data_IF_173713496332
#
_entry.id   IF_173713496332
#
_cell.length_a   1.000
_cell.length_b   1.000
_cell.length_c   1.000
_cell.angle_alpha   90.00
_cell.angle_beta   90.00
_cell.angle_gamma   90.00
#
_symmetry.space_group_name_H-M   'P 1'
#
loop_
_entity.id
_entity.type
_entity.pdbx_description
1 polymer ?
#
# COMPACT_ATOMS: atom_id res chain seq x y z
N UNK A 1 40.04 19.20 -10.36
CA UNK A 1 40.84 20.11 -11.23
C UNK A 1 40.84 19.17 -12.80
N UNK A 2 39.88 19.59 -13.79
CA UNK A 2 40.20 18.99 -14.93
C UNK A 2 40.92 18.10 -15.76
N UNK A 3 41.09 16.71 -16.00
CA UNK A 3 41.35 16.80 -17.74
C UNK A 3 40.78 15.48 -18.28
N UNK A 4 39.70 15.63 -19.04
CA UNK A 4 39.57 15.67 -20.59
C UNK A 4 40.78 14.73 -21.25
N UNK A 5 40.54 13.61 -21.80
CA UNK A 5 40.49 13.74 -23.37
C UNK A 5 40.74 12.25 -24.01
N UNK A 6 39.93 11.72 -24.95
CA UNK A 6 40.44 10.87 -26.08
C UNK A 6 41.32 9.69 -25.74
N UNK A 7 40.59 8.91 -26.77
CA UNK A 7 39.96 7.86 -28.38
C UNK A 7 40.36 6.56 -28.84
N UNK A 8 39.88 6.28 -29.56
CA UNK A 8 41.06 5.04 -30.61
C UNK A 8 39.91 3.82 -30.01
N UNK A 9 39.21 2.91 -30.83
CA UNK A 9 38.56 3.13 -32.61
C UNK A 9 37.83 1.59 -32.90
N UNK A 10 37.12 1.87 -34.08
CA UNK A 10 36.42 1.29 -34.45
C UNK A 10 36.82 -0.10 -34.82
N UNK A 11 35.44 -1.54 -34.66
CA UNK A 11 35.69 -2.45 -35.61
C UNK A 11 34.40 -2.59 -36.02
N UNK A 12 34.16 -2.33 -37.21
CA UNK A 12 32.38 -2.80 -37.96
C UNK A 12 32.63 -4.01 -37.95
N UNK A 13 31.63 -4.80 -37.96
CA UNK A 13 30.96 -6.33 -38.57
C UNK A 13 29.50 -6.13 -39.17
N UNK A 14 29.26 -5.70 -40.37
CA UNK A 14 28.33 -6.02 -40.98
C UNK A 14 28.36 -6.88 -41.31
N UNK A 15 26.98 -7.82 -41.22
CA UNK A 15 26.73 -8.84 -41.57
C UNK A 15 25.10 -8.58 -42.66
N UNK A 16 24.81 -8.79 -43.75
CA UNK A 16 24.02 -8.82 -44.79
C UNK A 16 23.13 -10.07 -44.92
N UNK A 17 21.80 -9.96 -44.54
CA UNK A 17 21.06 -11.54 -44.51
C UNK A 17 19.75 -11.04 -45.24
N UNK A 18 19.50 -10.60 -46.41
CA UNK A 18 18.03 -10.63 -46.99
C UNK A 18 17.99 -11.62 -47.29
N UNK A 19 16.84 -12.64 -46.46
CA UNK A 19 16.27 -13.71 -46.85
C UNK A 19 14.08 -13.30 -46.82
N UNK A 20 13.68 -13.10 -48.08
CA UNK A 20 12.32 -12.61 -48.15
C UNK A 20 11.44 -14.31 -48.32
N UNK A 21 10.35 -13.83 -47.35
CA UNK A 21 9.50 -15.27 -46.96
C UNK A 21 8.54 -14.89 -46.72
N UNK A 22 6.95 -13.93 -45.92
CA UNK A 22 6.08 -14.71 -46.42
C UNK A 22 5.37 -15.07 -44.84
N UNK A 23 4.54 -14.22 -44.18
CA UNK A 23 3.10 -14.64 -43.25
C UNK A 23 3.61 -14.46 -41.95
N UNK A 24 2.16 -13.90 -41.44
CA UNK A 24 1.87 -13.98 -39.96
C UNK A 24 2.35 -13.27 -39.10
N UNK A 25 2.34 -12.39 -38.76
CA UNK A 25 2.67 -10.83 -37.40
C UNK A 25 1.67 -11.52 -36.66
N UNK A 26 2.02 -12.28 -35.61
CA UNK A 26 1.78 -12.41 -34.51
C UNK A 26 2.01 -10.98 -33.69
N UNK A 27 0.55 -10.20 -33.50
CA UNK A 27 1.35 -8.69 -32.38
C UNK A 27 2.03 -9.32 -30.91
N UNK A 28 2.91 -8.62 -30.40
CA UNK A 28 3.27 -8.89 -29.16
C UNK A 28 2.85 -7.88 -28.51
N UNK A 29 1.67 -7.70 -27.83
CA UNK A 29 0.57 -6.88 -26.75
C UNK A 29 2.38 -6.17 -25.90
N UNK A 30 3.15 -5.34 -26.63
CA UNK A 30 3.59 -4.23 -25.56
C UNK A 30 2.71 -3.72 -24.64
N UNK A 31 3.08 -3.77 -23.35
CA UNK A 31 2.26 -3.53 -22.20
C UNK A 31 2.97 -1.83 -22.47
N UNK A 32 1.48 -0.88 -22.35
CA UNK A 32 1.65 0.55 -22.12
C UNK A 32 2.86 0.99 -20.96
N UNK A 33 4.28 1.11 -21.53
CA UNK A 33 5.20 1.79 -20.65
C UNK A 33 4.72 3.06 -20.68
N UNK A 34 3.75 3.59 -19.38
CA UNK A 34 3.66 4.98 -19.15
C UNK A 34 5.02 6.50 -19.25
N UNK A 35 4.85 6.76 -20.41
CA UNK A 35 5.96 7.52 -20.32
C UNK A 35 5.38 9.04 -19.37
N UNK A 36 6.44 9.66 -18.76
CA UNK A 36 6.72 10.36 -17.72
C UNK A 36 5.56 12.08 -18.53
N UNK A 37 4.54 12.33 -17.26
CA UNK A 37 3.61 13.48 -17.87
C UNK A 37 4.57 14.57 -18.10
N UNK A 38 4.63 15.38 -18.62
CA UNK A 38 5.50 16.87 -18.83
C UNK A 38 4.31 18.26 -17.99
N UNK A 39 3.00 17.63 -17.84
CA UNK A 39 2.48 18.31 -16.55
C UNK A 39 2.15 17.66 -15.08
N UNK A 40 3.70 18.44 -14.56
CA UNK A 40 3.28 18.23 -13.04
C UNK A 40 1.66 18.09 -11.73
N UNK A 41 0.81 18.32 -12.88
CA UNK A 41 -0.48 18.56 -12.00
C UNK A 41 -0.98 17.43 -12.67
N UNK A 42 -0.90 16.55 -13.45
CA UNK A 42 -1.83 15.78 -14.33
C UNK A 42 -2.15 14.64 -12.79
N UNK A 43 -3.63 14.55 -12.88
CA UNK A 43 -4.27 13.30 -11.92
C UNK A 43 -3.90 12.04 -12.44
N UNK A 44 -3.10 10.91 -11.86
CA UNK A 44 -2.57 9.91 -12.04
C UNK A 44 -4.44 9.07 -11.66
N UNK A 45 -4.55 7.96 -13.03
CA UNK A 45 -4.85 6.61 -12.43
C UNK A 45 -3.99 5.71 -11.34
N UNK A 46 -4.96 5.01 -10.90
CA UNK A 46 -4.24 3.98 -9.76
C UNK A 46 -3.04 2.99 -10.88
N UNK A 47 -3.78 2.75 -12.08
CA UNK A 47 -2.32 2.21 -12.57
C UNK A 47 -1.13 2.89 -13.50
N UNK A 48 -1.38 3.96 -13.50
CA UNK A 48 -0.34 4.96 -14.10
C UNK A 48 0.50 5.11 -12.85
N UNK A 49 -0.03 5.70 -11.57
CA UNK A 49 0.61 5.29 -9.93
C UNK A 49 1.16 4.00 -9.89
N UNK A 50 0.78 2.71 -10.08
CA UNK A 50 1.67 1.72 -9.54
C UNK A 50 2.55 1.24 -10.87
N UNK A 51 2.22 1.46 -11.76
CA UNK A 51 3.18 1.48 -12.98
C UNK A 51 5.13 2.24 -12.26
N UNK A 52 4.17 3.42 -11.90
CA UNK A 52 6.28 3.82 -10.96
C UNK A 52 7.08 3.71 -10.55
N UNK A 53 7.98 3.20 -11.12
CA UNK A 53 9.27 2.24 -10.08
C UNK A 53 9.81 3.01 -9.38
N UNK A 54 9.59 3.27 -8.59
CA UNK A 54 10.52 3.49 -6.54
C UNK A 54 11.14 2.73 -6.15
N UNK A 55 12.66 3.14 -5.98
CA UNK A 55 13.23 1.91 -5.33
C UNK A 55 13.44 3.03 -3.77
N UNK A 56 14.07 1.67 -2.69
CA UNK A 56 13.94 1.97 -1.58
C UNK A 56 15.75 3.17 -1.07
N UNK A 57 15.46 4.43 -1.04
CA UNK A 57 16.44 5.16 -0.87
C UNK A 57 16.84 6.36 -2.28
N UNK A 58 16.25 5.69 -3.55
CA UNK A 58 16.21 5.75 -4.67
C UNK A 58 15.35 7.26 -5.20
N UNK A 59 15.62 7.98 -6.12
CA UNK A 59 15.02 9.06 -6.74
C UNK A 59 13.47 8.97 -6.24
N UNK A 60 12.43 9.60 -6.08
CA UNK A 60 10.73 10.58 -5.50
C UNK A 60 10.57 10.75 -7.24
N UNK A 61 9.36 10.15 -6.68
CA UNK A 61 8.63 10.66 -8.17
C UNK A 61 7.47 11.44 -7.94
N UNK A 62 7.53 12.81 -8.68
CA UNK A 62 5.70 13.75 -7.85
C UNK A 62 4.83 13.38 -8.58
N UNK A 63 3.65 12.78 -7.86
CA UNK A 63 2.36 12.35 -7.74
C UNK A 63 1.34 13.32 -7.53
N UNK A 64 0.50 13.12 -8.88
CA UNK A 64 -0.69 13.61 -8.13
C UNK A 64 -2.01 12.60 -8.24
N UNK A 65 -2.38 12.24 -7.21
CA UNK A 65 -3.84 11.27 -7.29
C UNK A 65 -5.00 12.03 -7.00
N UNK A 66 -6.25 11.06 -7.34
CA UNK A 66 -7.64 11.02 -6.46
C UNK A 66 -8.13 9.90 -5.79
N UNK A 67 -8.37 10.00 -4.73
CA UNK A 67 -8.41 8.86 -3.84
C UNK A 67 -9.70 9.12 -2.87
N UNK A 68 -10.49 8.27 -2.03
CA UNK A 68 -11.00 8.35 -1.02
C UNK A 68 -11.06 7.38 0.13
N UNK A 69 -11.12 8.29 1.17
CA UNK A 69 -10.46 8.11 2.45
C UNK A 69 -10.80 6.79 3.22
N UNK A 70 -10.42 5.92 3.57
CA UNK A 70 -10.77 4.66 3.97
C UNK A 70 -10.29 4.44 5.33
N UNK A 71 -9.74 5.03 6.03
CA UNK A 71 -8.56 5.06 7.50
C UNK A 71 -7.62 6.32 7.90
N UNK A 72 -8.20 6.85 9.02
CA UNK A 72 -6.86 7.85 9.07
C UNK A 72 -6.19 7.28 10.25
N UNK A 73 -5.01 7.01 10.09
CA UNK A 73 -4.13 6.26 10.72
C UNK A 73 -3.63 7.06 12.10
N UNK A 74 -3.32 8.59 11.95
CA UNK A 74 -2.42 9.06 13.14
C UNK A 74 -2.77 10.71 12.34
N UNK A 75 -2.87 11.18 13.63
CA UNK A 75 -2.60 13.22 13.39
C UNK A 75 -1.65 13.52 14.44
N UNK A 76 -0.64 14.02 13.89
CA UNK A 76 0.60 15.11 14.95
C UNK A 76 1.36 16.02 13.92
N UNK A 77 1.52 16.63 14.62
CA UNK A 77 2.50 18.55 14.48
C UNK A 77 1.82 18.59 12.96
N UNK A 78 0.44 18.82 12.64
CA UNK A 78 0.09 19.32 11.61
C UNK A 78 0.30 18.01 10.24
N UNK A 79 0.43 17.29 10.52
CA UNK A 79 0.16 16.13 9.64
C UNK A 79 -0.36 14.76 10.05
N UNK A 80 -1.26 14.36 8.99
CA UNK A 80 -1.79 13.35 8.61
C UNK A 80 -1.46 12.07 7.93
N UNK A 81 -1.75 11.00 8.54
CA UNK A 81 -1.24 9.68 7.92
C UNK A 81 -2.61 9.30 7.22
N UNK A 82 -2.64 8.65 6.27
CA UNK A 82 -4.07 8.07 5.86
C UNK A 82 -4.07 7.55 4.83
N UNK A 83 -5.07 6.02 5.14
CA UNK A 83 -5.43 5.11 3.88
C UNK A 83 -6.11 5.32 3.10
N UNK A 84 -6.31 5.73 1.90
CA UNK A 84 -6.83 6.30 0.59
C UNK A 84 -7.02 5.25 -0.28
N UNK A 85 -8.32 4.70 -1.25
CA UNK A 85 -8.89 4.13 -2.07
C UNK A 85 -9.43 4.30 -2.77
N UNK A 86 -9.88 3.71 -4.41
CA UNK A 86 -10.34 4.17 -5.25
C UNK A 86 -10.69 2.93 -5.87
N UNK A 87 -11.32 2.68 -6.94
CA UNK A 87 -12.57 1.28 -6.79
C UNK A 87 -10.90 0.64 -7.51
N UNK A 88 -9.79 0.84 -8.07
CA UNK A 88 -8.56 0.24 -8.48
C UNK A 88 -7.48 -0.38 -7.70
N UNK A 89 -7.51 0.08 -6.53
CA UNK A 89 -6.33 0.03 -5.56
C UNK A 89 -6.16 1.03 -4.73
N UNK A 90 -5.30 0.68 -3.19
CA UNK A 90 -5.04 1.51 -2.49
C UNK A 90 -3.91 2.17 -2.51
N UNK A 91 -3.94 3.28 -1.63
CA UNK A 91 -2.82 4.93 -1.37
C UNK A 91 -2.81 4.68 0.65
N UNK A 92 -1.26 4.27 0.61
CA UNK A 92 -0.91 5.05 2.41
C UNK A 92 -0.47 6.64 2.01
N UNK A 93 -1.20 7.35 2.69
CA UNK A 93 -0.47 9.02 2.40
C UNK A 93 -0.03 9.03 3.69
N UNK A 94 1.42 9.54 4.02
CA UNK A 94 2.32 9.63 4.97
C UNK A 94 2.58 10.97 5.61
N UNK A 95 2.17 11.46 6.23
CA UNK A 95 2.74 12.75 6.85
C UNK A 95 2.43 14.09 5.90
N UNK A 96 0.87 13.69 5.78
CA UNK A 96 0.36 14.70 4.40
C UNK A 96 -0.21 15.88 5.34
N UNK A 97 0.62 17.15 5.35
CA UNK A 97 0.45 18.55 5.76
C UNK A 97 -1.48 19.01 5.77
N UNK A 98 -1.88 19.22 6.79
CA UNK A 98 -3.21 19.69 6.93
C UNK A 98 -3.37 20.27 8.35
N UNK A 99 -4.73 20.66 8.38
CA UNK A 99 -5.12 22.03 9.83
C UNK A 99 -5.95 20.56 10.48
N UNK A 100 -5.99 20.56 11.92
CA UNK A 100 -6.57 20.04 12.67
C UNK A 100 -7.89 20.07 12.26
N UNK A 101 -8.74 21.24 11.82
CA UNK A 101 -10.19 21.11 11.12
C UNK A 101 -10.12 20.81 9.86
N UNK A 102 -9.05 20.28 8.85
CA UNK A 102 -9.59 19.98 7.94
C UNK A 102 -9.19 18.49 7.87
N UNK A 103 -8.42 17.98 8.96
CA UNK A 103 -8.49 16.27 9.72
C UNK A 103 -9.69 15.94 9.98
N UNK A 104 -10.28 16.84 10.82
CA UNK A 104 -11.36 16.20 11.32
C UNK A 104 -12.51 16.20 10.44
N UNK A 105 -12.64 16.82 9.01
CA UNK A 105 -13.42 16.97 8.03
C UNK A 105 -13.66 15.23 7.17
N UNK A 106 -12.40 14.55 7.29
CA UNK A 106 -12.04 13.44 6.66
C UNK A 106 -12.78 11.78 7.43
N UNK A 107 -13.95 12.27 7.06
CA UNK A 107 -14.82 11.00 7.16
C UNK A 107 -14.13 9.71 6.00
N UNK A 108 -14.51 8.63 6.23
CA UNK A 108 -14.25 7.52 5.35
C UNK A 108 -15.48 7.71 4.27
N UNK A 109 -14.90 7.67 3.29
CA UNK A 109 -15.50 7.79 1.66
C UNK A 109 -15.37 8.99 1.45
N UNK A 110 -14.29 10.58 2.32
CA UNK A 110 -14.18 11.64 1.99
C UNK A 110 -13.40 11.20 0.37
N UNK A 111 -14.25 11.92 -0.66
CA UNK A 111 -13.03 12.18 -1.95
C UNK A 111 -11.87 12.79 -1.33
N UNK A 112 -10.61 13.10 -1.65
CA UNK A 112 -9.04 13.87 -1.94
C UNK A 112 -8.49 13.40 -2.90
N UNK A 113 -8.10 14.99 -3.00
CA UNK A 113 -6.85 14.85 -4.50
C UNK A 113 -5.75 15.35 -3.57
N UNK A 114 -4.53 14.51 -3.67
CA UNK A 114 -3.40 14.58 -3.08
C UNK A 114 -2.29 14.63 -4.28
N UNK A 115 -1.24 15.55 -3.74
CA UNK A 115 -0.34 16.06 -4.25
C UNK A 115 1.02 15.67 -3.11
N UNK A 116 2.28 14.86 -3.56
CA UNK A 116 3.07 14.65 -2.85
C UNK A 116 4.08 13.59 -3.87
N UNK A 117 5.32 12.71 -3.37
CA UNK A 117 6.07 12.15 -4.18
C UNK A 117 5.59 10.26 -3.39
N UNK A 118 5.59 9.73 -4.77
CA UNK A 118 5.93 8.71 -4.70
C UNK A 118 6.72 7.94 -3.77
N UNK A 119 7.05 7.54 -2.87
CA UNK A 119 8.37 6.39 -2.47
C UNK A 119 7.98 5.31 -1.68
N UNK A 120 9.30 4.96 -1.48
CA UNK A 120 9.32 3.30 -0.68
C UNK A 120 10.02 3.40 1.05
N UNK A 121 9.42 2.49 1.73
CA UNK A 121 9.76 2.29 2.78
C UNK A 121 9.67 1.46 3.56
N UNK A 122 10.20 0.66 3.87
CA UNK A 122 10.02 -1.04 3.62
C UNK A 122 9.76 -1.88 2.96
N UNK A 123 9.67 -1.65 1.95
CA UNK A 123 8.84 -1.93 0.68
C UNK A 123 7.28 -1.83 0.53
N UNK A 124 6.76 -0.53 1.74
CA UNK A 124 5.56 -0.14 1.31
C UNK A 124 5.51 0.91 0.00
N UNK A 125 4.65 0.93 -0.82
CA UNK A 125 4.43 2.23 -1.61
C UNK A 125 3.60 3.44 -0.60
N UNK A 126 4.42 4.38 -0.63
CA UNK A 126 3.52 5.72 0.03
C UNK A 126 3.34 6.79 -0.98
N UNK A 127 3.07 7.70 -0.48
CA UNK A 127 2.70 9.26 -1.02
C UNK A 127 3.18 10.25 0.02
N UNK A 128 4.30 10.56 0.18
CA UNK A 128 5.15 11.70 1.12
C UNK A 128 5.65 12.77 0.90
N UNK A 129 6.92 13.42 1.62
CA UNK A 129 7.86 13.94 0.99
C UNK A 129 7.08 15.27 1.12
N UNK A 130 6.36 15.69 1.78
CA UNK A 130 5.64 16.96 1.46
C UNK A 130 4.10 17.22 1.10
N UNK A 131 3.83 15.96 1.11
CA UNK A 131 2.56 15.56 0.36
C UNK A 131 1.46 16.87 1.09
N UNK A 132 0.29 17.01 0.29
CA UNK A 132 -0.57 17.55 1.05
C UNK A 132 -2.00 17.40 0.13
N UNK A 133 -3.24 17.75 0.76
CA UNK A 133 -4.24 17.08 0.07
C UNK A 133 -5.58 17.84 -0.03
N UNK A 134 -6.46 18.32 -0.92
CA UNK A 134 -7.43 19.09 -0.65
C UNK A 134 -8.59 18.22 -1.26
N UNK A 135 -9.97 18.77 -0.06
CA UNK A 135 -11.11 18.05 0.09
C UNK A 135 -11.84 18.39 -1.38
N UNK A 136 -12.63 17.12 -1.87
CA UNK A 136 -13.64 17.33 -3.26
C UNK A 136 -14.28 16.43 -3.29
N UNK A 137 -15.53 16.87 -4.44
CA UNK A 137 -16.32 16.45 -4.26
C UNK A 137 -16.72 14.96 -4.78
N UNK A 138 -17.12 13.75 -4.18
CA UNK A 138 -17.24 12.69 -4.09
C UNK A 138 -17.45 11.61 -3.05
N UNK A 139 -17.85 10.45 -3.45
CA UNK A 139 -17.98 9.83 -2.22
C UNK A 139 -17.85 8.28 -2.58
N UNK A 140 -16.90 6.99 -1.84
CA UNK A 140 -16.59 5.81 -2.10
C UNK A 140 -16.03 4.86 -1.06
N UNK A 141 -16.85 4.45 -0.61
CA UNK A 141 -16.54 3.14 0.64
C UNK A 141 -16.00 1.96 -0.19
N UNK A 142 -14.32 1.56 -0.23
CA UNK A 142 -14.14 0.45 -0.32
C UNK A 142 -14.49 -1.13 0.24
N UNK A 143 -14.95 -1.90 -0.09
CA UNK A 143 -15.50 -3.15 0.43
C UNK A 143 -13.81 -4.01 0.98
N UNK A 144 -13.75 -4.06 1.82
CA UNK A 144 -12.31 -5.45 1.98
C UNK A 144 -12.26 -6.76 0.83
N UNK A 145 -11.55 -6.61 0.53
CA UNK A 145 -11.39 -7.68 -0.61
C UNK A 145 -10.51 -8.56 -0.14
N UNK A 146 -11.51 -10.01 -0.15
CA UNK A 146 -10.53 -10.96 0.37
C UNK A 146 -9.47 -11.83 -0.29
N UNK A 147 -8.15 -11.43 0.25
CA UNK A 147 -6.55 -12.07 -0.24
C UNK A 147 -6.14 -12.99 0.92
N UNK A 148 -7.25 -13.69 1.69
CA UNK A 148 -6.49 -15.12 2.27
C UNK A 148 -5.83 -15.90 1.51
N UNK A 149 -6.22 -16.09 0.24
CA UNK A 149 -5.79 -17.25 -0.82
C UNK A 149 -4.29 -16.86 -1.27
N UNK A 150 -3.89 -15.48 -1.10
CA UNK A 150 -2.71 -14.78 -1.20
C UNK A 150 -1.45 -14.71 -0.22
N UNK A 151 -2.03 -14.77 0.60
CA UNK A 151 -0.99 -15.43 1.97
C UNK A 151 0.34 -15.87 1.26
N UNK A 152 1.35 -15.38 1.58
CA UNK A 152 2.93 -16.33 1.28
C UNK A 152 3.38 -16.04 0.07
N UNK A 153 2.38 -15.35 -1.28
CA UNK A 153 2.70 -15.34 -2.28
C UNK A 153 3.01 -13.80 -3.03
N UNK A 154 3.69 -14.03 -3.56
CA UNK A 154 4.97 -13.03 -4.28
C UNK A 154 3.49 -11.45 -5.14
N UNK A 155 2.44 -12.40 -4.93
CA UNK A 155 1.28 -11.78 -5.98
C UNK A 155 0.79 -10.47 -4.68
N UNK A 156 0.84 -10.98 -3.21
CA UNK A 156 0.17 -10.16 -2.57
C UNK A 156 0.26 -8.79 -2.38
N UNK A 157 1.59 -8.58 -2.74
CA UNK A 157 2.44 -7.24 -3.22
C UNK A 157 1.59 -5.86 -3.41
N UNK A 158 0.61 -6.71 -4.64
CA UNK A 158 0.27 -5.86 -5.83
C UNK A 158 -1.13 -4.72 -5.34
N UNK A 159 -1.28 -5.63 -3.81
CA UNK A 159 -2.42 -5.14 -3.17
C UNK A 159 -2.41 -4.52 -1.65
N UNK A 160 -1.05 -4.09 -1.65
CA UNK A 160 -0.85 -2.92 -0.75
C UNK A 160 -1.76 -1.67 -0.25
N UNK A 161 -2.02 -1.47 1.05
CA UNK A 161 -2.52 -0.40 1.36
C UNK A 161 -4.24 -0.09 1.10
N UNK A 162 -4.57 -1.55 0.24
CA UNK A 162 -6.05 -1.88 0.20
C UNK A 162 -6.25 -2.12 1.21
N UNK A 163 -7.67 -2.28 1.57
CA UNK A 163 -8.82 -2.61 2.71
C UNK A 163 -9.08 -4.11 2.36
N UNK A 164 -8.90 -4.55 3.15
CA UNK A 164 -8.46 -6.29 2.98
C UNK A 164 -8.76 -7.39 3.56
N UNK A 165 -9.64 -8.44 3.41
CA UNK A 165 -9.95 -9.43 4.52
C UNK A 165 -9.07 -10.74 4.57
N UNK A 166 -8.72 -11.60 5.50
CA UNK A 166 -8.34 -12.83 5.79
C UNK A 166 -9.18 -13.69 6.85
N UNK A 167 -9.29 -14.66 5.82
CA UNK A 167 -10.38 -15.59 6.82
C UNK A 167 -9.85 -16.82 6.90
N UNK A 168 -10.68 -17.28 8.33
CA UNK A 168 -10.43 -18.58 8.69
C UNK A 168 -8.60 -19.08 9.03
N UNK A 169 -8.38 -18.21 9.32
CA UNK A 169 -6.97 -17.87 10.03
C UNK A 169 -6.79 -17.95 11.54
N UNK A 170 -5.72 -18.90 12.05
CA UNK A 170 -5.52 -19.78 13.79
C UNK A 170 -4.46 -19.11 14.17
N UNK A 171 -5.11 -17.79 15.66
CA UNK A 171 -4.03 -17.49 16.54
C UNK A 171 -2.81 -17.95 16.92
N UNK A 172 -1.72 -17.92 16.19
CA UNK A 172 -0.41 -18.47 17.02
C UNK A 172 -0.45 -18.07 17.54
N UNK A 173 -0.04 -16.50 18.16
CA UNK A 173 0.22 -15.79 18.81
C UNK A 173 -0.11 -14.18 19.61
N UNK A 174 -0.27 -13.44 20.33
CA UNK A 174 -0.52 -12.13 20.23
C UNK A 174 0.44 -11.77 21.77
N UNK A 175 0.91 -10.42 21.15
CA UNK A 175 2.05 -9.90 21.83
C UNK A 175 2.19 -8.65 22.24
N UNK A 176 1.58 -7.84 23.03
CA UNK A 176 1.30 -5.90 23.20
C UNK A 176 3.21 -5.54 23.02
N UNK A 177 3.29 -4.64 22.34
CA UNK A 177 4.72 -4.12 21.60
C UNK A 177 5.37 -3.80 22.85
N UNK A 178 5.44 -3.77 23.98
CA UNK A 178 5.88 -3.22 25.39
C UNK A 178 5.16 -4.72 26.32
N UNK A 179 5.09 -5.41 26.41
CA UNK A 179 4.40 -6.30 27.21
C UNK A 179 3.12 -6.31 27.77
N UNK A 180 2.95 -5.42 27.62
CA UNK A 180 1.75 -4.64 28.22
C UNK A 180 0.27 -3.71 27.42
N UNK A 181 -0.52 -3.83 28.32
CA UNK A 181 -1.74 -2.94 27.33
C UNK A 181 -1.56 -1.49 27.45
N UNK A 182 -1.29 -1.33 25.82
CA UNK A 182 -1.62 0.18 26.24
C UNK A 182 -0.61 1.08 24.66
N UNK A 183 0.34 -0.23 24.16
CA UNK A 183 0.41 0.22 22.95
C UNK A 183 0.03 -0.89 21.78
N UNK A 184 0.13 -0.92 20.41
CA UNK A 184 0.23 -2.09 19.50
C UNK A 184 -0.02 -3.31 20.07
N UNK A 185 -0.15 -4.12 19.17
CA UNK A 185 -0.89 -5.36 19.67
C UNK A 185 -0.44 -6.41 18.23
N UNK A 186 0.51 -7.21 18.21
CA UNK A 186 1.17 -8.08 17.10
C UNK A 186 0.35 -9.14 17.86
N UNK A 187 -0.25 -9.56 16.30
CA UNK A 187 -0.73 -10.66 16.29
C UNK A 187 -0.14 -11.84 15.29
N UNK A 188 0.67 -12.73 15.56
CA UNK A 188 0.55 -14.24 14.79
C UNK A 188 0.00 -15.21 14.32
N UNK A 189 -1.00 -15.23 13.30
CA UNK A 189 -1.64 -16.24 12.83
C UNK A 189 -1.15 -17.11 12.05
N UNK A 190 -1.15 -18.45 12.19
CA UNK A 190 -1.27 -19.58 11.42
C UNK A 190 -2.01 -20.04 9.87
N UNK A 191 -1.72 -19.78 8.82
CA UNK A 191 -2.50 -20.19 7.38
C UNK A 191 -1.68 -21.48 6.76
N UNK A 192 -2.90 -22.35 6.45
CA UNK A 192 -1.90 -23.55 5.59
C UNK A 192 -0.68 -24.21 6.11
N UNK A 193 -0.47 -23.82 7.65
CA UNK A 193 0.85 -24.75 8.17
C UNK A 193 2.09 -23.50 7.86
N UNK A 194 1.61 -22.28 7.04
CA UNK A 194 2.64 -20.85 7.38
C UNK A 194 2.16 -19.78 8.52
N UNK A 195 3.01 -18.75 9.17
CA UNK A 195 2.67 -17.56 10.04
C UNK A 195 2.94 -16.42 9.24
N UNK A 196 1.76 -16.02 9.48
CA UNK A 196 1.72 -14.68 9.24
C UNK A 196 1.67 -13.77 10.20
N UNK A 197 2.02 -12.30 10.71
CA UNK A 197 1.99 -11.34 11.34
C UNK A 197 1.63 -9.82 11.09
N UNK A 198 0.25 -9.60 11.90
CA UNK A 198 -0.78 -8.49 11.69
C UNK A 198 -0.74 -7.90 12.79
N UNK A 199 -1.24 -6.23 12.74
CA UNK A 199 -0.66 -5.06 13.80
C UNK A 199 -2.29 -4.76 14.19
N UNK A 200 -3.01 -4.50 15.31
CA UNK A 200 -3.36 -4.00 16.01
C UNK A 200 -2.72 -2.44 16.21
N UNK A 201 -2.75 -1.78 15.77
CA UNK A 201 -1.83 -0.35 15.19
C UNK A 201 -2.94 0.67 16.63
N UNK A 202 -2.23 1.04 17.78
CA UNK A 202 -3.00 2.03 18.55
C UNK A 202 -3.24 3.03 17.69
N UNK A 203 -2.31 4.04 17.20
CA UNK A 203 -2.64 5.33 16.27
C UNK A 203 -3.93 5.32 15.03
N UNK A 204 -4.07 3.92 14.76
CA UNK A 204 -5.41 3.66 13.87
C UNK A 204 -6.59 3.54 14.36
N UNK A 205 -6.34 2.77 15.48
CA UNK A 205 -8.10 2.08 16.35
C UNK A 205 -7.68 2.54 17.68
N UNK A 206 -6.83 2.97 18.60
CA UNK A 206 -6.88 3.16 19.91
C UNK A 206 -7.21 2.20 20.54
N UNK A 207 -7.05 2.31 22.06
CA UNK A 207 -6.99 1.14 22.66
C UNK A 207 -8.37 0.82 23.58
N UNK A 208 -9.16 1.83 23.39
CA UNK A 208 -10.54 1.64 23.89
C UNK A 208 -11.76 1.06 22.31
N UNK A 209 -10.68 1.28 21.50
CA UNK A 209 -11.81 0.48 19.94
C UNK A 209 -12.03 -0.93 20.39
N UNK A 210 -13.32 -1.55 19.77
CA UNK A 210 -13.69 -2.49 20.04
C UNK A 210 -12.62 -4.29 19.32
N UNK A 211 -11.71 -3.72 18.39
CA UNK A 211 -10.71 -4.43 17.96
C UNK A 211 -9.44 -5.08 18.73
N UNK A 212 -9.73 -3.79 19.32
CA UNK A 212 -8.43 -4.36 20.28
C UNK A 212 -8.43 -4.65 21.95
N UNK A 213 -9.90 -4.22 22.09
CA UNK A 213 -10.38 -5.51 23.23
C UNK A 213 -10.48 -6.63 22.87
N UNK A 214 -10.91 -6.99 21.95
CA UNK A 214 -11.54 -8.42 21.31
C UNK A 214 -10.27 -9.14 20.93
N UNK A 215 -9.17 -8.72 20.26
CA UNK A 215 -7.62 -9.10 20.54
C UNK A 215 -7.41 -9.85 21.77
N UNK A 216 -7.20 -8.56 22.68
CA UNK A 216 -7.09 -8.93 24.03
C UNK A 216 -7.44 -9.87 24.72
N UNK A 217 -8.71 -10.24 24.23
CA UNK A 217 -9.75 -11.68 24.79
C UNK A 217 -9.28 -13.10 23.90
N UNK A 218 -8.91 -13.25 22.39
CA UNK A 218 -8.93 -14.30 21.83
C UNK A 218 -7.65 -15.08 22.79
N UNK A 219 -7.50 -16.03 22.11
CA UNK A 219 -6.22 -17.09 22.35
C UNK A 219 -5.74 -17.94 21.19
N UNK A 220 -4.72 -18.21 21.95
CA UNK A 220 -3.91 -19.78 20.64
C UNK A 220 -4.65 -20.53 20.33
N UNK A 221 -5.28 -20.72 19.26
CA UNK A 221 -5.51 -21.74 18.81
C UNK A 221 -7.03 -21.40 18.18
N UNK A 222 -7.63 -20.00 18.70
CA UNK A 222 -9.25 -19.64 18.24
C UNK A 222 -8.60 -18.84 16.35
N UNK A 223 -10.31 -19.49 15.83
CA UNK A 223 -9.64 -19.59 14.39
C UNK A 223 -10.41 -17.81 14.42
N UNK A 224 -10.12 -17.22 13.30
CA UNK A 224 -10.61 -15.69 13.25
C UNK A 224 -10.87 -15.53 11.69
N UNK A 225 -11.59 -14.40 11.57
CA UNK A 225 -11.80 -13.62 10.52
C UNK A 225 -11.28 -12.10 10.78
N UNK A 226 -9.97 -11.77 9.87
CA UNK A 226 -9.35 -9.82 10.16
C UNK A 226 -10.42 -9.11 8.76
N UNK A 227 -10.18 -7.88 9.13
CA UNK A 227 -10.67 -7.19 8.25
C UNK A 227 -9.49 -6.47 8.67
N UNK A 228 -8.33 -5.25 7.91
CA UNK A 228 -7.86 -4.24 8.22
C UNK A 228 -7.49 -3.69 6.41
N UNK A 229 -6.11 -3.00 6.63
CA UNK A 229 -5.40 -2.64 5.64
C UNK A 229 -4.40 -3.77 5.48
N UNK A 230 -4.05 -3.76 4.07
CA UNK A 230 -2.73 -4.30 3.74
C UNK A 230 -1.21 -3.71 3.51
N UNK A 231 -1.26 -3.33 4.84
CA UNK A 231 0.40 -2.48 5.20
C UNK A 231 1.90 -3.46 4.94
N UNK A 232 2.42 -2.85 4.89
CA UNK A 232 3.90 -3.21 4.61
C UNK A 232 4.77 -2.97 5.51
N UNK A 233 5.51 -3.95 6.00
CA UNK A 233 7.48 -3.36 6.36
C UNK A 233 8.14 -4.43 6.80
N UNK A 234 9.11 -4.80 5.33
CA UNK A 234 10.03 -5.48 5.17
C UNK A 234 8.69 -7.21 5.38
N UNK A 235 7.94 -7.12 4.83
CA UNK A 235 6.89 -8.03 4.55
C UNK A 235 5.28 -7.66 4.86
N UNK A 236 4.63 -8.57 4.20
CA UNK A 236 2.87 -7.94 4.46
C UNK A 236 2.67 -8.12 6.39
N UNK A 237 1.86 -7.11 6.82
CA UNK A 237 1.89 -7.03 8.23
C UNK A 237 0.76 -5.82 8.31
N UNK A 238 -0.46 -6.86 7.91
CA UNK A 238 -1.64 -5.78 7.69
C UNK A 238 -1.98 -4.70 9.02
N UNK A 239 -2.52 -4.17 8.86
CA UNK A 239 -3.20 -3.35 10.20
C UNK A 239 -4.74 -3.86 10.47
N UNK A 240 -5.33 -4.42 11.28
CA UNK A 240 -6.23 -5.30 11.80
C UNK A 240 -6.93 -3.47 12.15
N UNK A 241 -8.17 -3.38 11.35
CA UNK A 241 -9.27 -2.73 11.72
C UNK A 241 -10.57 -2.94 12.60
N UNK A 242 -11.04 -4.72 11.89
CA UNK A 242 -11.77 -5.71 12.67
C UNK A 242 -10.89 -7.16 13.18
N UNK A 243 -11.87 -7.95 14.05
CA UNK A 243 -11.27 -9.31 13.60
C UNK A 243 -12.73 -9.99 14.38
N UNK A 244 -13.04 -10.87 14.21
CA UNK A 244 -14.03 -11.87 14.71
C UNK A 244 -13.52 -13.71 14.78
N UNK A 245 -13.78 -13.63 15.96
CA UNK A 245 -14.20 -15.36 16.11
C UNK A 245 -14.81 -15.94 15.31
N UNK A 246 -14.12 -16.90 14.56
CA UNK A 246 -15.03 -17.90 13.87
C UNK A 246 -15.88 -18.98 15.07
N UNK A 247 -16.89 -19.41 15.38
CA UNK A 247 -17.51 -20.48 15.77
C UNK A 247 -17.66 -21.52 15.30
N UNK A 248 -16.62 -22.70 15.47
CA UNK A 248 -17.61 -23.92 14.62
C UNK A 248 -18.28 -24.55 15.48
N UNK A 249 -19.61 -24.56 14.82
CA UNK A 249 -20.68 -25.17 15.56
C UNK A 249 -20.46 -26.27 15.34
#
# INVERSE_FOLDING_TARGET
MKKLLVLFMALVLVFAFAACGGNENTDPTTAPTAEPTDDPNKVLTYEQYAAIEVEQGGDQVPVVIECYVQGKQSWWQDKACIYGQDENGGYYIYNATCTEEVYNQLAVGTKIRVTGYKTVWEGEYEIAEGATFEIIEGNFVAEAKDLTSLLGKEELINYQNQKAAFKGLTISEIEYKNGEPGDDIYVTVSYNGAEYSFCVEVYLTGTESDVYKTVGELQVGDVVDIEGFLYWYAGANPHITAISKVVVA
#
